data_IF_263562735020
#
_entry.id   IF_263562735020
#
_cell.length_a   1.000
_cell.length_b   1.000
_cell.length_c   1.000
_cell.angle_alpha   90.00
_cell.angle_beta   90.00
_cell.angle_gamma   90.00
#
_symmetry.space_group_name_H-M   'P 1'
#
loop_
_entity.id
_entity.type
_entity.pdbx_description
1 polymer ?
#
# COMPACT_ATOMS: atom_id res chain seq x y z
N UNK A 1 -8.87 -1.90 -18.74
CA UNK A 1 -7.63 -1.88 -19.12
C UNK A 1 -6.76 -2.78 -18.14
N UNK A 2 -6.49 -4.15 -18.82
CA UNK A 2 -5.54 -5.02 -17.97
C UNK A 2 -4.48 -3.91 -18.01
N UNK A 3 -3.82 -3.88 -16.32
CA UNK A 3 -2.29 -4.44 -16.82
C UNK A 3 -1.81 -4.89 -16.48
N UNK A 4 -0.23 -5.08 -16.95
CA UNK A 4 0.64 -6.18 -17.19
C UNK A 4 1.70 -6.62 -15.94
N UNK A 5 0.98 -5.48 -14.61
CA UNK A 5 1.26 -5.31 -13.51
C UNK A 5 0.78 -6.52 -12.78
N UNK A 6 1.61 -6.88 -11.07
CA UNK A 6 0.64 -7.70 -10.37
C UNK A 6 -0.36 -6.75 -9.40
N UNK A 7 -1.21 -7.83 -9.33
CA UNK A 7 -1.85 -7.23 -8.45
C UNK A 7 -2.78 -7.92 -7.17
N UNK A 8 -2.97 -7.21 -6.33
CA UNK A 8 -2.58 -7.92 -4.62
C UNK A 8 -3.23 -6.94 -3.68
N UNK A 9 -4.25 -7.82 -3.08
CA UNK A 9 -4.79 -7.09 -1.66
C UNK A 9 -4.15 -7.46 -0.29
N UNK A 10 -4.57 -6.85 0.37
CA UNK A 10 -3.72 -6.95 1.41
C UNK A 10 -5.04 -6.12 2.83
N UNK A 11 -4.71 -7.00 3.80
CA UNK A 11 -5.10 -6.66 4.92
C UNK A 11 -4.43 -6.09 6.40
N UNK A 12 -4.98 -5.62 7.25
CA UNK A 12 -3.98 -5.37 8.02
C UNK A 12 -4.53 -6.04 9.47
N UNK A 13 -3.07 -6.28 9.94
CA UNK A 13 -3.42 -7.31 11.43
C UNK A 13 -2.14 -6.73 12.09
N UNK A 14 -2.71 -5.72 13.47
CA UNK A 14 -1.92 -5.21 14.31
C UNK A 14 -0.68 -4.38 13.76
N UNK A 15 0.65 -4.72 13.17
CA UNK A 15 1.29 -3.88 12.74
C UNK A 15 1.86 -4.03 11.30
N UNK A 16 1.24 -5.14 11.14
CA UNK A 16 1.77 -5.97 9.81
C UNK A 16 0.24 -5.62 8.69
N UNK A 17 0.75 -5.82 7.55
CA UNK A 17 -0.01 -5.84 6.38
C UNK A 17 -0.05 -7.24 5.88
N UNK A 18 -1.28 -8.61 5.70
CA UNK A 18 -1.60 -9.61 5.34
C UNK A 18 -1.63 -9.73 3.96
N UNK A 19 -1.13 -10.38 3.05
CA UNK A 19 -1.71 -10.49 1.77
C UNK A 19 -2.36 -11.60 1.46
N UNK A 20 -3.66 -11.37 1.41
CA UNK A 20 -4.82 -12.06 1.19
C UNK A 20 -4.97 -12.83 -0.32
N UNK A 21 -4.97 -11.97 -1.33
CA UNK A 21 -5.19 -11.98 -2.63
C UNK A 21 -4.18 -11.60 -3.40
N UNK A 22 -4.08 -12.14 -4.87
CA UNK A 22 -2.89 -11.46 -5.63
C UNK A 22 -2.89 -12.47 -7.20
N UNK A 23 -2.53 -11.57 -8.15
CA UNK A 23 -1.96 -12.10 -9.10
C UNK A 23 -0.47 -11.56 -9.42
N UNK A 24 0.25 -12.47 -9.99
CA UNK A 24 2.01 -12.11 -9.95
C UNK A 24 1.72 -12.04 -11.93
N UNK A 25 2.03 -10.85 -12.35
CA UNK A 25 2.77 -10.89 -13.56
C UNK A 25 4.33 -11.71 -13.95
N UNK A 26 3.82 -12.00 -15.11
CA UNK A 26 5.18 -12.82 -15.56
C UNK A 26 6.33 -11.66 -15.79
N UNK A 27 5.84 -10.41 -16.09
CA UNK A 27 6.91 -9.43 -16.16
C UNK A 27 7.52 -8.78 -14.59
N UNK A 28 6.92 -8.92 -13.83
CA UNK A 28 7.62 -8.53 -12.36
C UNK A 28 8.49 -9.80 -11.68
N UNK A 29 9.46 -8.98 -11.47
CA UNK A 29 10.67 -9.49 -10.52
C UNK A 29 9.90 -9.39 -8.86
N UNK A 30 9.03 -9.27 -8.54
CA UNK A 30 8.31 -8.98 -7.13
C UNK A 30 7.16 -10.43 -7.02
N UNK A 31 7.96 -11.65 -7.75
CA UNK A 31 6.94 -12.95 -7.50
C UNK A 31 7.28 -13.19 -6.30
N UNK A 32 7.90 -12.73 -5.32
CA UNK A 32 7.62 -13.47 -3.92
C UNK A 32 6.67 -13.01 -3.37
N UNK A 33 5.38 -12.49 -3.40
CA UNK A 33 4.39 -12.46 -2.77
C UNK A 33 3.22 -13.49 -3.12
N UNK A 34 3.47 -14.06 -2.19
CA UNK A 34 2.95 -15.37 -1.73
C UNK A 34 1.50 -15.22 -1.04
N UNK A 35 0.26 -15.15 -0.69
CA UNK A 35 -0.93 -15.32 -0.30
C UNK A 35 -0.84 -15.54 1.04
N UNK A 36 -0.82 -15.26 2.31
CA UNK A 36 -0.34 -15.06 3.95
C UNK A 36 1.30 -14.57 4.28
N UNK A 37 1.40 -13.90 2.99
CA UNK A 37 3.15 -13.27 3.42
C UNK A 37 2.97 -12.05 4.30
N UNK A 38 3.58 -11.36 5.31
CA UNK A 38 3.37 -10.44 6.25
C UNK A 38 4.23 -9.24 5.73
N UNK A 39 4.14 -8.35 6.02
CA UNK A 39 5.32 -7.08 5.67
C UNK A 39 4.36 -5.82 7.01
N UNK A 40 5.58 -4.97 7.38
CA UNK A 40 5.46 -3.96 8.11
C UNK A 40 4.44 -3.04 7.40
N UNK A 41 3.33 -2.66 7.49
CA UNK A 41 2.45 -1.60 7.14
C UNK A 41 3.66 -0.22 6.93
N UNK A 42 4.56 0.45 7.33
CA UNK A 42 5.39 1.28 6.95
C UNK A 42 6.14 0.95 5.92
N UNK A 43 6.31 -0.14 5.16
CA UNK A 43 7.46 -1.01 4.37
C UNK A 43 7.04 -1.18 2.87
N UNK A 44 5.16 -0.59 2.82
CA UNK A 44 4.86 -1.15 1.93
C UNK A 44 3.59 -0.70 0.87
N UNK A 45 3.39 0.09 0.10
CA UNK A 45 2.15 0.83 -0.32
C UNK A 45 1.03 0.13 0.28
N UNK A 46 0.45 -0.97 0.19
CA UNK A 46 -0.48 -1.48 0.90
C UNK A 46 -0.78 -1.45 2.20
N UNK A 47 0.72 -1.12 3.11
CA UNK A 47 0.38 -0.94 4.75
C UNK A 47 0.05 0.47 4.26
N UNK A 48 0.32 1.24 4.29
CA UNK A 48 1.05 3.17 3.98
C UNK A 48 -0.61 3.38 4.11
N UNK A 49 -1.57 2.72 2.98
CA UNK A 49 -2.22 2.93 2.51
C UNK A 49 -3.44 2.48 3.37
N UNK A 50 -3.15 1.84 4.03
CA UNK A 50 -4.11 1.61 5.30
C UNK A 50 -4.02 2.36 6.68
N UNK A 51 -2.80 2.61 6.76
CA UNK A 51 -2.13 3.59 7.76
C UNK A 51 -2.39 4.72 8.12
N UNK A 52 -2.70 5.07 6.65
CA UNK A 52 -2.95 6.71 6.29
C UNK A 52 -4.15 6.93 7.44
N UNK A 53 -5.15 6.42 7.02
CA UNK A 53 -6.88 6.11 7.64
C UNK A 53 -7.33 5.45 8.90
N UNK A 54 -6.40 5.14 9.56
CA UNK A 54 -6.14 5.02 11.18
C UNK A 54 -5.99 5.83 12.13
N UNK A 55 -6.56 5.00 13.45
CA UNK A 55 -6.79 6.68 14.58
C UNK A 55 -5.14 6.63 14.93
N UNK A 56 -5.18 8.17 15.42
CA UNK A 56 -4.06 8.64 15.82
C UNK A 56 -2.98 7.40 16.38
N UNK A 57 -3.64 6.64 17.84
CA UNK A 57 -3.61 5.80 18.30
C UNK A 57 -2.23 4.72 17.58
N UNK A 58 -2.93 4.24 16.59
CA UNK A 58 -2.47 2.85 15.48
C UNK A 58 -1.06 3.46 15.17
N UNK A 59 -1.07 4.96 14.24
CA UNK A 59 -0.04 5.64 14.45
C UNK A 59 0.93 5.39 15.01
N UNK A 60 0.64 6.16 16.03
CA UNK A 60 1.41 6.31 17.68
C UNK A 60 2.48 4.99 17.83
N UNK A 61 1.85 3.80 17.55
CA UNK A 61 2.37 2.48 17.72
C UNK A 61 3.26 2.27 17.31
N UNK A 62 3.00 2.56 15.47
CA UNK A 62 3.83 2.06 14.56
C UNK A 62 4.94 3.11 14.90
N UNK A 63 4.97 4.06 14.94
CA UNK A 63 5.99 4.64 15.21
C UNK A 63 7.20 4.67 16.57
N UNK A 64 6.27 4.09 17.48
CA UNK A 64 7.15 3.51 18.76
C UNK A 64 8.27 2.24 18.26
N UNK A 65 7.26 1.71 17.19
CA UNK A 65 8.14 0.63 16.95
C UNK A 65 9.88 0.89 15.82
N UNK A 66 9.54 2.13 15.80
CA UNK A 66 10.42 2.53 15.04
C UNK A 66 11.89 2.68 16.28
N UNK A 67 11.35 3.31 17.41
CA UNK A 67 12.42 3.52 18.27
C UNK A 67 13.48 2.43 19.22
N UNK A 68 12.67 0.82 18.52
CA UNK A 68 13.18 -0.51 19.00
C UNK A 68 13.79 -0.87 18.24
N UNK A 69 13.81 -0.89 16.45
CA UNK A 69 14.32 -1.53 15.84
C UNK A 69 15.31 -0.84 15.11
N UNK A 70 15.68 0.03 15.60
CA UNK A 70 16.91 1.08 14.94
C UNK A 70 17.08 0.88 13.53
N UNK A 71 16.08 1.25 12.68
CA UNK A 71 16.70 0.16 10.80
C UNK A 71 16.65 1.76 10.62
N UNK A 72 17.90 1.57 9.19
CA UNK A 72 17.91 2.68 8.55
C UNK A 72 16.61 2.79 7.59
N UNK A 73 16.18 4.34 7.20
CA UNK A 73 15.32 4.32 6.47
C UNK A 73 13.36 4.60 7.80
N UNK A 74 13.73 4.55 9.31
CA UNK A 74 12.49 4.76 10.09
C UNK A 74 12.64 6.12 10.61
N UNK A 75 12.29 6.69 9.60
CA UNK A 75 12.14 8.62 10.29
C UNK A 75 10.25 8.37 10.20
N UNK A 76 9.78 8.93 11.85
CA UNK A 76 8.36 9.10 12.02
C UNK A 76 8.09 10.48 11.20
N UNK A 77 8.96 11.35 11.13
CA UNK A 77 8.30 12.59 10.78
C UNK A 77 7.79 12.42 9.20
N UNK A 78 8.98 11.88 8.39
CA UNK A 78 8.66 11.17 6.87
C UNK A 78 7.10 10.79 6.59
N UNK A 79 7.34 9.78 7.17
CA UNK A 79 5.90 8.79 7.60
C UNK A 79 5.08 9.40 7.84
N UNK A 80 4.72 10.72 9.05
CA UNK A 80 3.60 11.51 8.89
C UNK A 80 3.72 12.27 7.56
N UNK A 81 4.70 12.99 7.41
CA UNK A 81 4.10 13.92 6.17
C UNK A 81 3.78 12.83 4.96
N UNK A 82 4.36 11.68 5.06
CA UNK A 82 3.79 10.68 3.61
C UNK A 82 2.04 10.13 3.91
N UNK A 83 2.03 10.23 5.28
CA UNK A 83 0.50 9.54 5.18
C UNK A 83 -0.57 10.56 4.87
N UNK A 84 0.31 11.95 5.21
CA UNK A 84 -0.98 13.22 4.63
C UNK A 84 -1.06 12.90 3.50
N UNK A 85 -0.08 12.88 2.93
CA UNK A 85 -0.09 13.41 1.67
C UNK A 85 -1.24 12.27 0.87
N UNK A 86 -0.98 10.84 1.58
CA UNK A 86 -2.17 9.58 1.13
C UNK A 86 -3.87 10.02 1.32
N UNK A 87 -3.99 10.62 2.37
CA UNK A 87 -5.07 10.94 2.99
C UNK A 87 -5.74 12.52 1.85
N UNK A 88 -4.59 12.80 1.46
CA UNK A 88 -4.74 13.95 0.44
C UNK A 88 -5.16 13.54 -0.76
N UNK A 89 -4.30 12.97 -1.70
CA UNK A 89 -4.39 12.48 -2.74
C UNK A 89 -5.49 11.21 -2.68
N UNK A 90 -5.36 10.33 -2.03
CA UNK A 90 -6.03 8.98 -1.94
C UNK A 90 -5.34 7.62 -2.57
N UNK A 91 -3.97 7.73 -2.33
CA UNK A 91 -3.44 6.24 -2.69
C UNK A 91 -1.56 6.73 -2.26
N UNK A 92 -1.09 5.38 -2.27
CA UNK A 92 -0.10 5.31 -1.07
C UNK A 92 0.98 4.96 -3.04
N UNK A 93 2.57 5.76 -2.65
CA UNK A 93 2.99 4.90 -3.46
C UNK A 93 4.65 4.65 -2.93
N UNK A 94 5.23 3.45 -3.38
CA UNK A 94 6.34 2.88 -2.59
C UNK A 94 7.10 2.38 -3.34
N UNK A 95 8.66 3.25 -3.09
CA UNK A 95 9.64 2.59 -4.53
C UNK A 95 10.39 1.90 -3.55
N UNK A 96 11.17 0.20 -4.05
CA UNK A 96 11.55 -0.67 -3.34
C UNK A 96 13.10 0.49 -3.71
N UNK A 97 14.18 1.10 -2.43
CA UNK A 97 15.08 1.59 -2.23
C UNK A 97 16.31 0.71 -2.85
N UNK A 98 16.16 -0.19 -2.22
CA UNK A 98 16.99 -1.77 -2.30
C UNK A 98 17.11 -2.08 -3.31
N UNK A 99 16.22 -2.04 -3.93
CA UNK A 99 16.36 -2.64 -5.70
C UNK A 99 15.82 -1.73 -6.65
N UNK A 100 15.47 -0.57 -6.59
CA UNK A 100 15.58 0.71 -7.05
C UNK A 100 14.41 0.48 -8.81
N UNK A 101 14.10 -0.39 -8.87
CA UNK A 101 13.65 -1.17 -10.24
C UNK A 101 11.93 -1.11 -9.94
N UNK A 102 11.23 -1.21 -8.85
CA UNK A 102 9.75 -1.92 -8.23
C UNK A 102 9.24 -0.82 -7.60
N UNK A 103 8.19 -0.08 -8.31
CA UNK A 103 7.64 0.67 -7.80
C UNK A 103 6.21 -0.11 -7.66
N UNK A 104 5.62 0.43 -6.23
CA UNK A 104 3.89 0.13 -5.95
C UNK A 104 3.12 1.10 -5.75
N UNK A 105 2.11 0.76 -6.32
CA UNK A 105 0.70 2.03 -6.44
C UNK A 105 -0.25 1.28 -4.95
N UNK A 106 -0.57 1.80 -4.03
CA UNK A 106 -1.81 1.15 -3.44
C UNK A 106 -3.22 2.07 -3.02
N UNK A 107 -4.02 1.56 -2.94
CA UNK A 107 -5.16 2.79 -2.62
C UNK A 107 -6.60 2.05 -1.86
N UNK A 108 -6.71 2.87 -0.45
CA UNK A 108 -7.57 1.58 0.68
C UNK A 108 -8.99 1.75 0.27
N UNK A 109 -9.30 0.18 0.63
CA UNK A 109 -10.54 0.03 0.81
C UNK A 109 -11.50 0.35 2.19
N UNK A 110 -12.81 1.35 1.53
CA UNK A 110 -13.34 1.68 2.59
C UNK A 110 -14.75 0.56 2.87
N UNK A 111 -14.70 0.23 4.22
CA UNK A 111 -15.97 -0.79 4.40
C UNK A 111 -17.41 0.07 5.13
N UNK A 112 -18.31 -0.02 5.10
CA UNK A 112 -19.31 0.29 5.52
C UNK A 112 -18.83 0.71 7.22
N UNK A 113 -19.33 1.74 7.02
CA UNK A 113 -19.09 2.80 8.95
C UNK A 113 -17.52 3.63 8.45
N UNK A 114 -17.31 3.37 7.46
CA UNK A 114 -15.93 4.28 7.41
C UNK A 114 -14.75 3.84 8.12
N UNK A 115 -14.72 2.42 8.15
CA UNK A 115 -13.52 2.08 8.63
C UNK A 115 -12.65 1.61 7.03
N UNK A 116 -11.37 1.45 7.83
CA UNK A 116 -10.36 1.10 6.53
C UNK A 116 -9.24 0.11 6.92
N UNK A 117 -9.23 -1.20 6.58
CA UNK A 117 -9.08 -2.49 6.94
C UNK A 117 -8.01 -2.91 6.08
N UNK A 118 -8.27 -2.59 4.73
CA UNK A 118 -8.12 -3.40 3.30
C UNK A 118 -7.43 -2.23 2.30
N UNK A 119 -6.75 -3.04 1.04
CA UNK A 119 -6.11 -1.71 0.51
C UNK A 119 -5.55 -3.03 -0.68
N UNK A 120 -6.03 -2.18 -2.03
CA UNK A 120 -5.72 -3.09 -3.33
C UNK A 120 -4.49 -2.42 -3.80
N UNK A 121 -3.19 -3.12 -4.34
CA UNK A 121 -2.18 -2.50 -4.78
C UNK A 121 -2.08 -3.15 -6.21
N UNK A 122 -0.94 -2.42 -7.26
CA UNK A 122 -0.31 -3.23 -7.86
C UNK A 122 1.21 -2.84 -7.68
N UNK A 123 1.94 -3.44 -8.34
CA UNK A 123 3.70 -3.49 -8.30
C UNK A 123 4.04 -3.46 -10.04
N UNK A 124 4.91 -3.22 -10.08
CA UNK A 124 6.17 -3.23 -11.68
C UNK A 124 7.10 -2.57 -11.57
N UNK A 125 7.10 -2.80 -12.89
CA UNK A 125 8.84 -1.56 -12.87
C UNK A 125 9.04 -0.18 -12.52
N UNK A 126 9.43 0.33 -12.23
CA UNK A 126 10.02 1.93 -11.85
C UNK A 126 9.82 2.53 -13.52
N UNK A 127 10.22 1.39 -14.15
CA UNK A 127 10.22 1.75 -16.18
C UNK A 127 8.98 2.30 -16.17
N UNK A 128 7.92 1.67 -15.77
CA UNK A 128 6.36 1.69 -16.32
C UNK A 128 5.68 2.35 -15.64
N UNK A 129 5.60 2.28 -14.42
CA UNK A 129 5.37 2.62 -12.75
C UNK A 129 5.77 4.23 -12.94
N UNK A 130 5.82 5.23 -14.18
CA UNK A 130 6.59 6.25 -14.10
C UNK A 130 5.39 8.07 -13.05
N UNK A 131 6.27 9.17 -12.48
CA UNK A 131 5.56 9.75 -12.27
C UNK A 131 4.47 10.12 -12.45
N UNK A 132 4.06 10.21 -14.04
CA UNK A 132 3.67 10.59 -15.20
C UNK A 132 2.24 9.77 -15.41
N UNK A 133 2.81 8.17 -15.16
CA UNK A 133 1.61 7.27 -15.52
C UNK A 133 0.90 7.21 -13.68
N UNK A 134 1.18 7.20 -12.53
CA UNK A 134 0.95 7.02 -11.64
C UNK A 134 -0.71 7.96 -11.21
N UNK A 135 -0.87 8.94 -11.50
CA UNK A 135 -2.43 9.25 -11.47
C UNK A 135 -3.18 8.66 -11.93
N UNK A 136 -3.24 8.30 -13.38
CA UNK A 136 -3.93 7.37 -14.28
C UNK A 136 -4.01 6.40 -13.40
N UNK A 137 -3.06 5.25 -13.46
CA UNK A 137 -3.41 4.79 -12.51
C UNK A 137 -3.88 4.41 -11.28
N UNK A 138 -3.44 5.09 -10.03
CA UNK A 138 -4.09 5.46 -8.92
C UNK A 138 -5.76 5.73 -9.10
N UNK A 139 -5.85 6.10 -10.07
CA UNK A 139 -7.37 6.60 -10.36
C UNK A 139 -8.25 5.52 -10.80
N UNK A 140 -7.76 4.41 -11.50
CA UNK A 140 -8.16 3.13 -11.61
C UNK A 140 -8.50 2.02 -10.87
N UNK A 141 -7.61 2.03 -10.37
CA UNK A 141 -7.23 1.30 -8.83
C UNK A 141 -8.30 1.80 -8.15
N UNK A 142 -8.64 2.94 -7.96
CA UNK A 142 -9.22 3.74 -6.96
C UNK A 142 -11.12 3.30 -6.80
N UNK A 143 -11.35 3.32 -8.50
CA UNK A 143 -12.97 2.90 -9.24
C UNK A 143 -13.33 1.83 -9.12
N UNK A 144 -11.53 0.56 -8.56
CA UNK A 144 -12.11 -0.76 -8.41
C UNK A 144 -12.31 -1.11 -6.93
N UNK A 145 -12.07 0.25 -6.14
CA UNK A 145 -11.96 -0.02 -4.56
C UNK A 145 -13.29 0.01 -4.79
N UNK A 146 -13.90 1.69 -5.00
CA UNK A 146 -14.90 2.02 -4.73
C UNK A 146 -16.03 0.97 -5.14
N UNK A 147 -16.25 0.16 -6.66
CA UNK A 147 -16.60 -0.74 -6.33
C UNK A 147 -17.22 -2.35 -5.42
N UNK A 148 -15.83 -2.85 -4.70
CA UNK A 148 -15.28 -3.59 -3.97
C UNK A 148 -16.42 -3.00 -2.18
N UNK A 149 -15.85 -1.81 -2.56
CA UNK A 149 -16.50 -0.72 -1.36
C UNK A 149 -18.27 -1.37 -1.28
N UNK A 150 -18.41 -1.02 -2.29
CA UNK A 150 -20.03 -0.82 -2.50
C UNK A 150 -20.26 -2.38 -2.54
N UNK A 151 -19.79 -3.39 -2.82
CA UNK A 151 -20.12 -4.73 -2.86
C UNK A 151 -20.33 -5.48 -1.40
N UNK A 152 -19.12 -4.46 -0.37
CA UNK A 152 -19.35 -5.03 1.22
C UNK A 152 -20.07 -4.02 1.53
N UNK A 153 -20.92 -3.08 1.46
CA UNK A 153 -22.01 -2.55 2.07
C UNK A 153 -23.00 -3.08 2.55
#
# INVERSE_FOLDING_TARGET
METRESVYAGVIADKDIVLVAGTNSPESAMAAFAVGAKRRVQDCALGKAVLAFQPPRVIDEVERSFSAAATEGSDPEALRAELELIRSRGYAIHLDEKRGTECEIAVPVIFAGETVEAAIGISGPSSRLTPDAIPALAEHILATAEKISRQLS
#
